data_IF_703790428371
#
_entry.id   IF_703790428371
#
_cell.length_a   1.000
_cell.length_b   1.000
_cell.length_c   1.000
_cell.angle_alpha   90.00
_cell.angle_beta   90.00
_cell.angle_gamma   90.00
#
_symmetry.space_group_name_H-M   'P 1'
#
loop_
_entity.id
_entity.type
_entity.pdbx_description
1 polymer ?
#
# COMPACT_ATOMS: atom_id res chain seq x y z
N UNK A 1 -5.71 12.70 -26.17
CA UNK A 1 -5.34 11.22 -24.79
C UNK A 1 -6.10 12.16 -23.98
N UNK A 2 -7.27 11.90 -23.11
CA UNK A 2 -8.06 11.83 -22.08
C UNK A 2 -6.97 11.99 -20.92
N UNK A 3 -6.81 13.08 -20.70
CA UNK A 3 -5.91 13.32 -19.46
C UNK A 3 -6.23 12.60 -18.02
N UNK A 4 -7.82 11.72 -18.07
CA UNK A 4 -8.50 10.94 -16.88
C UNK A 4 -7.56 9.48 -16.78
N UNK A 5 -7.18 9.03 -18.40
CA UNK A 5 -6.93 7.76 -18.77
C UNK A 5 -5.54 7.79 -18.65
N UNK A 6 -4.44 8.67 -17.62
CA UNK A 6 -3.64 8.49 -17.62
C UNK A 6 -3.07 8.56 -15.66
N UNK A 7 -4.71 8.56 -14.97
CA UNK A 7 -4.44 8.38 -13.95
C UNK A 7 -4.99 6.93 -13.64
N UNK A 8 -3.37 6.54 -12.78
CA UNK A 8 -3.83 5.02 -12.53
C UNK A 8 -4.82 4.55 -11.21
N UNK A 9 -5.68 3.92 -10.55
CA UNK A 9 -5.89 3.83 -9.49
C UNK A 9 -4.79 2.31 -8.91
N UNK A 10 -4.33 2.95 -7.26
CA UNK A 10 -3.91 1.94 -6.67
C UNK A 10 -4.67 1.08 -5.97
N UNK A 11 -4.14 -0.09 -5.89
CA UNK A 11 -5.22 -1.27 -5.31
C UNK A 11 -5.33 -0.64 -3.35
N UNK A 12 -6.68 -1.68 -2.71
CA UNK A 12 -6.57 -1.76 -1.81
C UNK A 12 -6.38 -2.85 -1.43
N UNK A 13 -5.56 -3.23 -0.47
CA UNK A 13 -5.27 -4.32 -0.54
C UNK A 13 -5.79 -5.67 0.82
N UNK A 14 -7.60 -5.75 0.04
CA UNK A 14 -8.31 -6.28 1.10
C UNK A 14 -8.14 -8.25 0.77
N UNK A 15 -8.19 -8.45 1.94
CA UNK A 15 -7.39 -9.95 2.55
C UNK A 15 -8.71 -10.65 2.48
N UNK A 16 -8.54 -11.74 2.16
CA UNK A 16 -10.19 -12.69 2.31
C UNK A 16 -9.40 -14.04 2.82
N UNK A 17 -9.87 -14.34 4.10
CA UNK A 17 -8.90 -15.65 4.82
C UNK A 17 -10.42 -16.49 5.23
N UNK A 18 -9.48 -17.67 4.72
CA UNK A 18 -10.25 -18.88 4.57
C UNK A 18 -10.37 -19.15 5.57
N UNK A 19 -10.65 -20.61 5.96
CA UNK A 19 -10.91 -21.60 7.31
C UNK A 19 -9.81 -21.45 7.86
N UNK A 20 -8.42 -21.19 7.29
CA UNK A 20 -7.18 -21.93 7.71
C UNK A 20 -7.02 -20.80 8.72
N UNK A 21 -6.04 -21.82 9.70
CA UNK A 21 -5.14 -20.57 11.22
C UNK A 21 -3.88 -20.48 10.45
N UNK A 22 -4.25 -18.86 10.97
CA UNK A 22 -3.26 -17.90 10.54
C UNK A 22 -2.42 -17.42 12.08
N UNK A 23 -1.10 -16.91 12.22
CA UNK A 23 -0.16 -16.31 13.26
C UNK A 23 1.02 -15.78 12.70
N UNK A 24 1.30 -14.98 13.17
CA UNK A 24 2.91 -14.37 13.30
C UNK A 24 4.04 -15.18 12.99
N UNK A 25 3.68 -16.05 14.20
CA UNK A 25 5.01 -16.41 14.95
C UNK A 25 5.98 -17.43 13.96
N UNK A 26 5.33 -18.80 14.26
CA UNK A 26 5.74 -19.79 13.73
C UNK A 26 5.19 -20.95 12.96
N UNK A 27 5.92 -22.28 12.18
CA UNK A 27 4.71 -22.85 11.66
C UNK A 27 4.01 -22.84 10.08
N UNK A 28 2.79 -23.79 10.50
CA UNK A 28 2.16 -23.72 8.89
C UNK A 28 1.12 -22.44 8.96
N UNK A 29 0.74 -21.75 10.74
CA UNK A 29 -0.09 -20.57 10.58
C UNK A 29 0.83 -19.52 9.58
N UNK A 30 2.06 -19.50 9.91
CA UNK A 30 3.06 -17.93 9.50
C UNK A 30 3.11 -18.63 8.16
N UNK A 31 3.08 -19.61 7.85
CA UNK A 31 3.04 -19.98 6.01
C UNK A 31 1.82 -19.88 5.42
N UNK A 32 0.55 -19.85 5.78
CA UNK A 32 -0.53 -19.69 5.57
C UNK A 32 -0.91 -18.24 5.12
N UNK A 33 -0.47 -17.63 6.76
CA UNK A 33 -0.45 -16.15 6.67
C UNK A 33 0.27 -15.05 5.48
N UNK A 34 1.50 -15.71 5.39
CA UNK A 34 2.02 -15.47 4.68
C UNK A 34 2.04 -15.67 2.82
N UNK A 35 1.24 -16.30 2.56
CA UNK A 35 0.45 -17.14 1.35
C UNK A 35 -0.84 -16.07 1.08
N UNK A 36 -1.65 -15.79 2.39
CA UNK A 36 -2.70 -15.05 2.01
C UNK A 36 -2.37 -13.54 1.69
N UNK A 37 -1.35 -12.81 2.26
CA UNK A 37 -0.82 -11.76 2.17
C UNK A 37 -0.58 -11.51 0.76
N UNK A 38 0.40 -12.55 0.01
CA UNK A 38 0.93 -12.53 -0.83
C UNK A 38 0.38 -12.50 -2.27
N UNK A 39 -0.84 -13.00 -2.15
CA UNK A 39 -2.50 -13.63 -3.08
C UNK A 39 -2.92 -12.23 -2.90
N UNK A 40 -3.11 -11.74 -1.90
CA UNK A 40 -4.12 -10.44 -1.60
C UNK A 40 -3.47 -9.35 -2.47
N UNK A 41 -1.88 -9.18 -2.15
CA UNK A 41 -0.87 -7.99 -2.51
C UNK A 41 -0.30 -8.40 -4.17
N UNK A 42 -0.81 -9.49 -4.85
CA UNK A 42 -0.11 -9.83 -6.04
C UNK A 42 1.26 -9.45 -6.08
N UNK A 43 2.05 -10.38 -4.63
CA UNK A 43 3.41 -10.23 -4.61
C UNK A 43 3.86 -8.47 -4.09
N UNK A 44 3.00 -7.57 -4.01
CA UNK A 44 3.94 -6.08 -4.47
C UNK A 44 3.81 -5.68 -2.49
N UNK A 45 4.79 -4.83 -2.27
CA UNK A 45 4.52 -4.19 -0.76
C UNK A 45 2.88 -3.26 -0.76
N UNK A 46 2.47 -3.48 0.02
CA UNK A 46 1.22 -3.18 0.50
C UNK A 46 1.43 -1.81 0.58
N UNK A 47 2.64 -0.94 1.18
CA UNK A 47 2.92 0.59 1.17
C UNK A 47 3.39 1.16 -0.06
N UNK A 48 3.98 0.62 -0.92
CA UNK A 48 4.73 1.01 -1.57
C UNK A 48 4.99 0.80 -3.03
N UNK A 49 4.09 -0.30 -3.59
CA UNK A 49 4.20 -1.06 -4.39
C UNK A 49 5.62 -1.87 -5.72
N UNK A 50 6.33 -2.04 -4.45
CA UNK A 50 7.27 -2.27 -5.23
C UNK A 50 7.11 -4.16 -5.17
N UNK A 51 7.78 -4.97 -5.94
CA UNK A 51 7.42 -5.57 -6.05
C UNK A 51 8.64 -6.97 -4.48
N UNK A 52 7.71 -7.83 -4.01
CA UNK A 52 8.41 -8.26 -2.69
C UNK A 52 8.81 -10.09 -2.62
N UNK A 53 8.38 -10.56 -3.75
CA UNK A 53 8.32 -11.66 -4.02
C UNK A 53 8.17 -12.06 -5.71
N UNK A 54 9.26 -13.07 -5.87
CA UNK A 54 9.43 -13.20 -7.35
C UNK A 54 9.92 -14.77 -7.75
N UNK A 55 9.12 -15.73 -8.08
CA UNK A 55 9.62 -16.71 -7.99
C UNK A 55 10.00 -17.81 -6.52
N UNK A 56 11.62 -18.25 -6.49
CA UNK A 56 11.93 -18.47 -4.86
C UNK A 56 12.07 -17.13 -4.52
N UNK A 57 12.90 -16.21 -4.41
CA UNK A 57 12.72 -15.24 -4.54
C UNK A 57 11.74 -14.02 -3.67
N UNK A 58 12.27 -14.43 -1.78
CA UNK A 58 10.95 -13.93 -0.95
C UNK A 58 11.87 -12.51 -0.51
N UNK A 59 10.91 -11.47 -0.06
CA UNK A 59 11.88 -10.43 0.40
C UNK A 59 11.12 -9.66 1.32
N UNK A 60 9.37 -10.07 1.20
CA UNK A 60 8.13 -9.36 2.28
C UNK A 60 8.33 -9.66 3.80
N UNK A 61 8.30 -8.82 4.23
CA UNK A 61 8.27 -9.06 5.94
C UNK A 61 6.63 -8.84 6.12
N UNK A 62 6.29 -10.13 7.72
CA UNK A 62 5.19 -9.49 7.64
C UNK A 62 5.30 -8.68 8.99
N UNK A 63 4.53 -7.54 8.48
CA UNK A 63 4.59 -6.06 8.97
C UNK A 63 3.05 -5.77 10.33
N UNK A 64 3.26 -5.71 11.47
CA UNK A 64 2.14 -4.87 12.21
C UNK A 64 1.61 -3.14 11.97
N UNK A 65 0.76 -3.45 11.55
CA UNK A 65 0.01 -1.94 11.24
C UNK A 65 0.39 -1.46 12.34
N UNK A 66 -0.11 -1.66 13.45
CA UNK A 66 -0.21 -1.20 14.68
C UNK A 66 1.39 -1.80 15.76
N UNK A 67 1.96 -0.94 16.19
CA UNK A 67 3.21 -1.50 16.87
C UNK A 67 2.80 -2.81 17.73
N UNK A 68 3.20 -4.27 17.69
CA UNK A 68 2.85 -4.97 18.97
C UNK A 68 3.57 -4.79 19.78
N UNK A 69 3.94 -4.38 19.95
CA UNK A 69 5.28 -3.58 21.30
C UNK A 69 4.33 -2.17 22.31
N UNK A 70 2.80 -2.01 21.52
CA UNK A 70 1.93 -1.23 22.39
C UNK A 70 1.32 -2.15 23.21
N UNK A 71 0.79 -3.53 22.66
CA UNK A 71 0.14 -4.63 23.86
C UNK A 71 0.26 -5.84 22.91
N UNK A 72 1.54 -6.57 23.33
CA UNK A 72 2.31 -7.68 22.99
C UNK A 72 1.59 -8.83 22.79
N UNK A 73 0.67 -9.18 23.94
CA UNK A 73 -0.54 -9.96 24.42
C UNK A 73 -1.06 -9.98 23.28
N UNK A 74 -1.97 -9.17 22.77
CA UNK A 74 -2.85 -9.14 21.79
C UNK A 74 -2.37 -8.29 20.18
N UNK A 75 -1.61 -7.52 19.92
CA UNK A 75 -0.83 -7.79 18.63
C UNK A 75 -0.43 -8.59 18.02
N UNK A 76 0.48 -9.56 19.00
CA UNK A 76 1.46 -10.16 18.29
C UNK A 76 0.65 -11.02 16.76
N UNK A 77 -0.52 -11.55 17.38
CA UNK A 77 -1.15 -12.43 16.64
C UNK A 77 -2.49 -12.21 16.33
N UNK A 78 -2.55 -10.89 16.62
CA UNK A 78 -3.71 -9.87 15.80
C UNK A 78 -3.95 -9.89 14.36
N UNK A 79 -4.68 -10.95 13.36
CA UNK A 79 -4.47 -10.97 12.29
C UNK A 79 -4.81 -9.75 11.44
N UNK A 80 -6.14 -9.42 11.54
CA UNK A 80 -6.21 -7.95 10.61
C UNK A 80 -5.22 -6.58 11.40
N UNK A 81 -4.40 -6.77 12.25
CA UNK A 81 -3.27 -5.95 12.31
C UNK A 81 -2.06 -6.52 11.64
N UNK A 82 -1.87 -7.42 10.64
CA UNK A 82 -0.47 -8.05 10.32
C UNK A 82 -0.61 -7.85 8.27
N UNK A 83 0.29 -6.99 7.78
CA UNK A 83 0.14 -6.77 6.44
C UNK A 83 1.28 -7.54 5.63
N UNK A 84 1.95 -7.20 4.87
CA UNK A 84 2.90 -7.64 4.02
C UNK A 84 3.54 -6.32 3.44
N UNK A 85 5.27 -6.72 3.69
CA UNK A 85 5.56 -4.89 3.26
C UNK A 85 7.26 -5.45 3.02
N UNK A 86 7.92 -4.60 1.80
CA UNK A 86 9.05 -4.47 1.15
C UNK A 86 10.12 -3.93 3.02
N UNK A 87 11.66 -4.54 3.43
CA UNK A 87 12.40 -4.45 4.40
C UNK A 87 12.75 -2.92 4.41
N UNK A 88 12.52 -2.15 3.03
CA UNK A 88 12.67 -0.39 3.33
C UNK A 88 11.34 -0.14 4.10
N UNK A 89 10.10 -0.27 3.49
CA UNK A 89 9.03 0.10 4.61
C UNK A 89 8.74 -0.16 5.56
N UNK A 90 9.20 -1.81 5.56
CA UNK A 90 9.01 -2.10 7.37
C UNK A 90 10.26 -1.90 8.81
N UNK A 91 11.10 -1.60 8.06
CA UNK A 91 12.17 -1.52 8.44
C UNK A 91 13.17 -0.18 9.19
N UNK A 92 12.93 0.54 7.82
CA UNK A 92 13.07 2.19 7.69
C UNK A 92 12.29 3.24 8.08
N UNK A 93 11.10 3.09 7.10
CA UNK A 93 10.72 4.41 7.17
C UNK A 93 9.47 4.22 8.29
N UNK A 94 8.53 2.80 8.49
CA UNK A 94 7.53 2.93 9.35
C UNK A 94 7.95 3.43 10.57
N UNK A 95 9.70 2.56 11.16
CA UNK A 95 10.71 3.00 12.29
C UNK A 95 10.59 4.57 12.38
N UNK A 96 10.37 5.26 11.51
CA UNK A 96 10.79 6.72 12.17
C UNK A 96 9.31 7.07 12.37
N UNK A 97 9.58 7.55 13.83
CA UNK A 97 8.26 8.32 14.76
C UNK A 97 7.94 7.16 15.62
N UNK A 98 8.08 6.09 15.66
CA UNK A 98 7.35 5.35 15.95
C UNK A 98 6.81 4.90 17.59
N UNK A 99 7.51 5.42 18.41
CA UNK A 99 7.52 6.07 19.88
C UNK A 99 6.39 7.31 19.80
N UNK A 100 6.26 8.37 18.83
CA UNK A 100 5.50 9.40 19.05
C UNK A 100 4.67 9.34 18.38
N UNK A 101 3.71 8.05 17.89
CA UNK A 101 2.37 7.96 17.55
C UNK A 101 1.96 6.71 18.13
N UNK A 102 2.49 6.37 19.90
CA UNK A 102 1.96 5.56 20.58
C UNK A 102 0.03 6.30 20.93
N UNK A 103 -0.76 5.44 21.17
CA UNK A 103 -2.24 6.01 21.63
C UNK A 103 -1.82 6.44 23.53
N UNK A 104 -2.55 7.55 23.80
CA UNK A 104 -3.02 7.28 25.02
C UNK A 104 -2.71 5.94 26.10
N UNK A 105 -2.13 6.06 27.06
CA UNK A 105 -2.05 5.21 28.03
C UNK A 105 -3.63 4.18 28.70
N UNK A 106 -4.58 5.33 28.31
CA UNK A 106 -5.47 4.77 28.95
C UNK A 106 -6.17 4.12 27.38
N UNK A 107 -6.44 4.42 26.54
CA UNK A 107 -6.93 3.52 24.97
C UNK A 107 -6.17 2.59 25.23
N UNK A 108 -4.64 2.19 25.41
CA UNK A 108 -3.82 0.74 25.55
C UNK A 108 -4.77 0.02 26.29
N UNK A 109 -4.77 0.79 27.85
CA UNK A 109 -4.97 -0.37 28.59
C UNK A 109 -7.32 -0.62 28.38
N UNK A 110 -7.54 -0.12 28.00
CA UNK A 110 -8.80 -0.31 27.61
C UNK A 110 -8.77 -1.32 26.48
N UNK A 111 -8.03 -0.94 25.09
CA UNK A 111 -7.72 -2.42 24.56
C UNK A 111 -7.56 -3.44 24.79
N UNK A 112 -6.53 -3.55 25.75
CA UNK A 112 -6.21 -4.86 26.68
C UNK A 112 -7.40 -5.43 27.38
N UNK A 113 -7.64 -4.59 27.90
CA UNK A 113 -9.21 -5.50 29.05
C UNK A 113 -10.26 -5.62 28.32
N UNK A 114 -10.62 -5.28 27.09
CA UNK A 114 -11.58 -5.19 26.48
C UNK A 114 -11.23 -6.54 24.79
N UNK A 115 -10.20 -6.50 24.39
CA UNK A 115 -10.02 -7.80 23.39
C UNK A 115 -9.83 -9.47 23.50
N UNK A 116 -11.23 -9.86 23.42
CA UNK A 116 -10.86 -11.35 23.52
C UNK A 116 -10.18 -11.65 22.54
N UNK A 117 -9.05 -11.89 22.32
CA UNK A 117 -7.73 -12.25 21.24
C UNK A 117 -7.87 -13.79 21.70
N UNK A 118 -7.94 -14.52 22.57
CA UNK A 118 -7.30 -15.80 23.28
C UNK A 118 -7.51 -17.14 22.30
N UNK A 119 -8.49 -17.21 21.25
CA UNK A 119 -8.68 -18.17 20.60
C UNK A 119 -8.65 -18.41 19.63
N UNK A 120 -7.25 -17.52 19.07
CA UNK A 120 -6.33 -17.94 17.83
C UNK A 120 -7.18 -17.95 16.34
N UNK A 121 -8.25 -17.32 16.04
CA UNK A 121 -8.95 -17.64 14.57
C UNK A 121 -9.37 -15.89 14.24
N UNK A 122 -8.77 -15.23 15.08
CA UNK A 122 -9.19 -13.87 14.88
C UNK A 122 -9.07 -13.45 13.53
N UNK A 123 -9.70 -12.60 12.49
CA UNK A 123 -9.74 -12.94 10.76
C UNK A 123 -9.87 -11.39 10.50
N UNK A 124 -10.88 -11.10 11.78
CA UNK A 124 -11.77 -9.60 11.05
C UNK A 124 -11.42 -8.83 12.18
N UNK A 125 -10.98 -7.06 12.49
CA UNK A 125 -10.94 -5.90 13.03
C UNK A 125 -12.31 -6.36 14.26
N UNK A 126 -11.66 -6.67 15.48
CA UNK A 126 -12.87 -6.54 16.67
C UNK A 126 -12.84 -4.95 17.06
N UNK A 127 -14.34 -4.87 17.89
CA UNK A 127 -14.16 -3.50 18.13
C UNK A 127 -13.45 -2.41 19.01
N UNK A 128 -12.72 -3.50 20.18
CA UNK A 128 -11.34 -3.14 20.53
C UNK A 128 -10.09 -2.24 19.73
N UNK A 129 -10.06 -3.28 18.78
CA UNK A 129 -9.41 -2.97 17.69
C UNK A 129 -9.36 -1.70 17.18
N UNK A 130 -10.78 -1.83 16.39
CA UNK A 130 -11.10 -0.51 15.80
C UNK A 130 -11.15 1.16 16.87
N UNK A 131 -11.25 0.68 17.82
CA UNK A 131 -11.11 1.83 19.05
C UNK A 131 -9.41 2.08 19.08
N UNK A 132 -8.73 1.16 19.11
CA UNK A 132 -7.19 1.59 19.23
C UNK A 132 -6.81 1.98 18.19
N UNK A 133 -7.27 1.39 16.89
CA UNK A 133 -6.69 2.31 15.82
C UNK A 133 -7.08 3.53 15.26
N UNK A 134 -8.71 3.95 15.82
CA UNK A 134 -8.45 5.09 15.66
C UNK A 134 -7.94 6.04 16.44
N UNK A 135 -7.63 6.19 17.87
CA UNK A 135 -6.80 6.46 18.79
C UNK A 135 -4.88 6.57 18.04
N UNK A 136 -4.73 5.42 17.44
CA UNK A 136 -3.27 5.75 17.10
C UNK A 136 -3.02 6.70 15.76
N UNK A 137 -4.30 6.71 15.12
CA UNK A 137 -4.71 7.43 13.76
C UNK A 137 -4.95 8.96 14.15
N UNK A 138 -5.23 9.38 15.01
CA UNK A 138 -4.96 10.90 15.83
C UNK A 138 -3.51 11.00 15.96
N UNK A 139 -2.97 10.35 15.91
CA UNK A 139 -1.35 10.66 16.08
C UNK A 139 -0.92 11.19 14.62
N UNK A 140 -0.39 12.38 14.54
CA UNK A 140 -0.03 12.92 13.30
C UNK A 140 1.14 12.15 12.91
N UNK A 141 2.08 11.46 13.46
CA UNK A 141 3.13 10.15 12.86
C UNK A 141 2.56 8.93 12.56
N UNK A 142 1.65 8.79 12.87
CA UNK A 142 0.32 7.52 12.43
C UNK A 142 -0.48 7.84 11.03
N UNK A 143 -0.30 8.76 10.26
CA UNK A 143 -0.82 9.08 9.33
C UNK A 143 -0.61 8.53 8.13
N UNK A 144 -1.04 7.06 7.89
CA UNK A 144 -0.61 6.22 6.78
C UNK A 144 -1.97 5.65 6.83
N UNK A 145 -2.31 5.10 5.52
CA UNK A 145 -3.11 3.51 4.78
C UNK A 145 -2.47 2.42 5.39
N UNK A 146 -3.43 2.04 7.08
CA UNK A 146 -2.91 1.25 7.58
C UNK A 146 -3.63 -0.40 6.68
N UNK A 147 -2.43 -1.09 5.89
CA UNK A 147 -2.71 -1.85 5.50
C UNK A 147 -2.59 -3.73 6.13
N UNK A 148 -3.29 -4.17 5.75
CA UNK A 148 -4.33 -4.95 4.84
C UNK A 148 -5.74 -3.98 4.80
N UNK A 149 -5.84 -3.78 5.76
CA UNK A 149 -7.46 -3.53 6.33
C UNK A 149 -7.93 -1.82 5.55
N UNK A 150 -6.79 -1.11 5.21
CA UNK A 150 -7.44 -0.07 4.95
C UNK A 150 -7.29 0.94 5.74
N UNK A 151 -8.12 2.33 5.56
CA UNK A 151 -8.18 3.16 5.96
C UNK A 151 -9.65 3.74 5.96
N UNK A 152 -10.58 3.94 6.32
CA UNK A 152 -11.92 4.35 6.27
C UNK A 152 -11.92 5.76 6.94
N UNK A 153 -13.17 6.86 6.44
CA UNK A 153 -12.85 7.78 6.73
C UNK A 153 -13.64 8.24 8.55
N UNK A 154 -14.27 7.31 8.69
CA UNK A 154 -14.69 6.99 9.68
C UNK A 154 -13.61 6.55 11.20
N UNK A 155 -12.32 6.22 10.71
CA UNK A 155 -10.94 5.84 11.50
C UNK A 155 -10.20 7.39 11.72
N UNK A 156 -10.40 8.02 10.64
CA UNK A 156 -9.97 9.80 11.00
C UNK A 156 -11.02 10.49 11.79
N UNK A 157 -12.45 9.92 12.00
CA UNK A 157 -13.17 10.99 12.70
C UNK A 157 -13.71 11.69 11.87
N UNK A 158 -14.42 11.30 10.78
CA UNK A 158 -15.01 11.98 9.50
C UNK A 158 -16.55 11.14 9.52
N UNK A 159 -17.51 11.05 9.71
CA UNK A 159 -18.67 10.45 9.79
C UNK A 159 -19.49 9.90 8.44
N UNK A 160 -18.37 9.35 7.72
CA UNK A 160 -19.02 8.93 6.31
C UNK A 160 -18.43 7.28 5.55
N UNK A 161 -18.92 6.88 4.84
CA UNK A 161 -18.68 5.68 4.09
C UNK A 161 -17.91 5.93 3.24
N UNK A 162 -16.50 6.25 3.28
CA UNK A 162 -15.93 6.52 2.05
C UNK A 162 -14.17 5.87 2.38
N UNK A 163 -13.70 5.16 1.65
CA UNK A 163 -12.24 4.90 1.63
C UNK A 163 -11.48 5.40 1.40
N UNK A 164 -10.17 5.83 1.93
CA UNK A 164 -9.23 6.52 1.41
C UNK A 164 -8.12 5.53 0.32
N UNK A 165 -7.81 6.64 -0.78
CA UNK A 165 -7.22 5.74 -1.85
C UNK A 165 -6.42 7.03 -2.54
N UNK A 166 -5.33 5.97 -3.28
CA UNK A 166 -4.27 6.60 -4.22
C UNK A 166 -4.43 6.15 -5.40
N UNK A 167 -3.82 7.55 -5.86
CA UNK A 167 -4.03 7.12 -7.60
C UNK A 167 -2.38 7.59 -8.26
N UNK A 168 -2.06 6.97 -9.20
CA UNK A 168 -0.92 7.44 -9.70
C UNK A 168 -0.82 7.91 -10.89
N UNK A 169 -0.11 9.57 -10.99
CA UNK A 169 -0.10 10.44 -12.00
C UNK A 169 0.56 9.71 -12.99
N UNK A 170 0.49 9.18 -14.23
CA UNK A 170 1.73 9.12 -14.89
C UNK A 170 2.29 10.00 -15.59
N UNK A 171 1.45 10.78 -15.53
CA UNK A 171 2.22 12.33 -16.60
C UNK A 171 3.18 13.40 -15.47
N UNK A 172 3.00 13.00 -14.46
CA UNK A 172 4.01 13.52 -13.59
C UNK A 172 4.94 12.64 -12.77
N UNK A 173 4.45 10.98 -13.23
CA UNK A 173 5.13 10.25 -12.70
C UNK A 173 5.18 10.68 -11.10
N UNK A 174 4.08 10.35 -10.52
CA UNK A 174 4.03 11.18 -8.83
C UNK A 174 2.46 9.86 -8.21
N UNK A 175 2.67 9.71 -7.36
CA UNK A 175 1.50 8.77 -6.38
C UNK A 175 0.59 10.06 -5.61
N UNK A 176 -0.26 10.24 -5.64
CA UNK A 176 -1.57 11.28 -5.13
C UNK A 176 -2.54 10.79 -4.54
N UNK A 177 -3.30 11.70 -3.96
CA UNK A 177 -4.43 11.67 -3.69
C UNK A 177 -5.51 11.43 -5.46
N UNK A 178 -6.59 10.17 -4.56
CA UNK A 178 -7.66 10.00 -5.86
C UNK A 178 -8.43 10.92 -6.12
N UNK A 179 -8.44 11.61 -7.49
CA UNK A 179 -9.41 12.43 -8.03
C UNK A 179 -10.71 12.17 -8.26
N UNK A 180 -10.81 10.73 -8.01
CA UNK A 180 -12.15 10.34 -8.11
C UNK A 180 -12.86 11.06 -7.18
N UNK A 181 -12.75 11.51 -5.99
CA UNK A 181 -13.59 11.82 -4.57
C UNK A 181 -12.79 12.89 -4.13
N UNK A 182 -13.94 14.05 -3.94
CA UNK A 182 -13.71 15.25 -3.28
C UNK A 182 -12.92 14.68 -2.18
N UNK A 183 -12.28 15.09 -1.64
CA UNK A 183 -11.63 14.91 -0.18
C UNK A 183 -11.82 16.03 0.59
N UNK A 184 -11.98 16.22 1.47
CA UNK A 184 -11.61 17.48 2.58
C UNK A 184 -10.33 17.63 2.86
N UNK A 185 -10.10 18.94 2.94
CA UNK A 185 -8.19 19.02 3.43
C UNK A 185 -7.28 18.18 4.49
N UNK A 186 -8.45 17.63 5.43
CA UNK A 186 -8.08 16.81 6.49
C UNK A 186 -7.61 15.11 5.76
N UNK A 187 -8.58 14.90 4.94
CA UNK A 187 -8.27 14.19 4.42
C UNK A 187 -7.28 13.61 2.98
N UNK A 188 -7.18 14.84 2.62
CA UNK A 188 -5.61 15.13 1.41
C UNK A 188 -4.38 15.27 2.40
N UNK A 189 -4.70 15.56 3.32
CA UNK A 189 -2.74 15.94 4.43
C UNK A 189 -3.16 14.33 5.00
N UNK A 190 -4.08 13.59 5.40
CA UNK A 190 -3.88 11.91 5.21
C UNK A 190 -3.11 11.47 4.52
N UNK A 191 -3.66 11.62 3.40
CA UNK A 191 -2.81 11.15 2.13
C UNK A 191 -1.79 11.00 1.70
N UNK A 192 -1.65 13.07 1.94
CA UNK A 192 0.10 12.93 1.75
C UNK A 192 1.15 12.48 2.91
N UNK A 193 0.50 12.36 4.14
CA UNK A 193 0.92 12.29 4.74
C UNK A 193 1.62 10.26 4.70
N UNK A 194 0.76 9.74 4.03
CA UNK A 194 1.37 7.83 3.89
C UNK A 194 2.00 8.33 2.59
N UNK A 195 2.14 8.91 1.38
CA UNK A 195 3.05 9.53 0.47
C UNK A 195 4.50 10.08 0.76
N UNK A 196 4.20 11.01 1.76
CA UNK A 196 5.68 11.11 2.77
C UNK A 196 6.15 10.42 3.68
N UNK A 197 5.28 9.33 4.35
CA UNK A 197 6.25 8.67 5.28
C UNK A 197 6.37 7.59 4.31
N UNK A 198 6.50 7.14 3.40
CA UNK A 198 7.10 5.98 2.63
C UNK A 198 7.69 6.63 1.60
N UNK A 199 7.82 7.94 1.66
CA UNK A 199 9.03 8.83 0.14
C UNK A 199 7.96 8.67 -1.10
N UNK A 200 7.14 8.25 -1.27
CA UNK A 200 7.09 7.71 -2.61
C UNK A 200 6.97 8.58 -3.96
N UNK A 201 7.20 9.81 -3.50
CA UNK A 201 7.34 10.97 -4.35
C UNK A 201 9.30 11.17 -4.75
N UNK A 202 9.97 10.89 -3.24
CA UNK A 202 11.22 11.43 -3.24
C UNK A 202 12.11 10.96 -4.17
N UNK A 203 13.19 11.84 -4.33
CA UNK A 203 13.85 11.48 -5.49
C UNK A 203 15.02 10.74 -5.56
N UNK A 204 15.17 10.01 -3.96
CA UNK A 204 15.37 9.15 -3.10
C UNK A 204 15.26 7.18 -3.80
N UNK A 205 13.43 7.29 -3.80
CA UNK A 205 12.76 6.07 -3.97
C UNK A 205 11.48 6.31 -4.53
N UNK A 206 11.57 7.60 -5.47
CA UNK A 206 10.39 7.55 -6.79
C UNK A 206 10.98 6.44 -7.49
N UNK A 207 10.11 5.72 -8.17
CA UNK A 207 10.28 4.67 -8.88
C UNK A 207 10.34 4.76 -10.55
N UNK A 208 11.83 4.45 -10.99
CA UNK A 208 11.99 5.05 -12.34
C UNK A 208 11.36 3.72 -13.02
N UNK A 209 10.31 2.83 -12.84
CA UNK A 209 10.49 1.62 -13.46
C UNK A 209 9.27 1.44 -14.64
N UNK A 210 8.46 2.55 -14.55
CA UNK A 210 7.39 3.10 -15.65
C UNK A 210 8.29 3.78 -16.77
N UNK A 211 9.48 5.04 -16.83
CA UNK A 211 10.37 5.52 -17.43
C UNK A 211 10.81 4.51 -18.47
N UNK A 212 11.75 3.07 -17.64
CA UNK A 212 12.42 1.91 -18.03
C UNK A 212 11.30 1.37 -19.12
N UNK A 213 9.76 0.98 -18.62
CA UNK A 213 8.86 -0.07 -19.36
C UNK A 213 8.50 0.86 -20.64
N UNK A 214 8.21 2.53 -20.76
CA UNK A 214 8.00 3.24 -21.81
C UNK A 214 9.37 2.95 -23.03
N UNK A 215 10.42 3.35 -22.43
CA UNK A 215 11.50 3.25 -23.55
C UNK A 215 11.94 1.60 -23.97
N UNK A 216 11.95 0.89 -23.07
CA UNK A 216 12.10 -0.46 -23.71
C UNK A 216 10.67 -1.02 -24.41
N UNK A 217 9.54 -0.48 -24.12
CA UNK A 217 8.49 -0.83 -25.42
C UNK A 217 9.04 -0.02 -26.59
N UNK A 218 9.18 0.80 -26.70
CA UNK A 218 9.80 1.84 -27.67
C UNK A 218 10.49 1.24 -28.70
N UNK A 219 11.30 0.68 -27.77
CA UNK A 219 13.24 -0.25 -28.80
C UNK A 219 12.17 -1.37 -29.11
N UNK A 220 11.30 -2.44 -28.68
CA UNK A 220 10.55 -3.13 -28.97
C UNK A 220 9.12 -3.03 -30.24
N UNK A 221 9.49 -1.32 -30.38
CA UNK A 221 8.41 -1.23 -32.13
C UNK A 221 6.34 -1.24 -31.29
N UNK A 222 6.57 -1.22 -29.84
CA UNK A 222 5.08 -1.42 -29.31
C UNK A 222 5.06 -2.58 -28.62
N UNK A 223 6.11 -3.59 -28.45
CA UNK A 223 5.91 -4.96 -28.13
C UNK A 223 6.70 -4.70 -26.64
N UNK A 224 5.86 -5.84 -25.58
CA UNK A 224 6.32 -5.64 -24.37
C UNK A 224 5.83 -6.66 -23.33
N UNK A 225 6.66 -6.89 -22.11
CA UNK A 225 6.16 -7.74 -20.99
C UNK A 225 6.65 -7.23 -19.69
N UNK A 226 5.89 -7.27 -18.60
CA UNK A 226 5.88 -6.97 -17.08
C UNK A 226 6.66 -7.29 -16.20
N UNK A 227 7.03 -8.59 -16.71
CA UNK A 227 7.83 -9.60 -15.70
C UNK A 227 8.82 -8.87 -15.29
N UNK A 228 9.59 -8.09 -15.92
CA UNK A 228 10.85 -7.69 -15.46
C UNK A 228 10.88 -6.07 -14.84
N UNK A 229 9.73 -5.73 -14.40
CA UNK A 229 9.57 -4.54 -13.47
C UNK A 229 8.95 -4.66 -12.12
N UNK A 230 9.87 -4.12 -11.37
CA UNK A 230 9.73 -4.60 -10.23
C UNK A 230 8.49 -2.88 -9.19
N UNK A 231 7.66 -2.71 -10.05
CA UNK A 231 6.51 -1.58 -8.84
C UNK A 231 5.43 -2.19 -10.71
N UNK A 232 4.35 -2.36 -8.97
CA UNK A 232 2.61 -2.29 -9.73
C UNK A 232 2.23 -2.00 -10.47
N UNK A 233 2.43 -0.53 -10.59
CA UNK A 233 2.43 0.55 -11.15
C UNK A 233 2.50 0.37 -12.84
N UNK A 234 3.13 -0.55 -13.23
CA UNK A 234 3.58 -0.90 -14.86
C UNK A 234 2.56 -1.64 -14.87
N UNK A 235 2.09 -3.06 -14.22
CA UNK A 235 1.39 -3.83 -14.36
C UNK A 235 -0.56 -3.17 -14.54
N UNK A 236 -0.54 -2.18 -13.86
CA UNK A 236 -1.57 -1.18 -13.71
C UNK A 236 -1.58 -0.68 -14.92
N UNK A 237 -0.81 0.27 -15.57
CA UNK A 237 -0.28 0.93 -16.74
C UNK A 237 -1.20 0.05 -17.91
N UNK A 238 -0.45 -0.66 -18.04
CA UNK A 238 -0.89 -1.95 -18.80
C UNK A 238 -2.13 -2.11 -19.17
N UNK A 239 -2.67 -2.95 -17.73
CA UNK A 239 -4.11 -3.15 -18.07
C UNK A 239 -5.18 -1.89 -17.96
N UNK A 240 -4.60 -1.11 -17.64
CA UNK A 240 -5.83 0.45 -18.02
C UNK A 240 -5.87 1.14 -19.03
N UNK A 241 -4.42 1.48 -19.67
CA UNK A 241 -3.85 2.46 -20.64
C UNK A 241 -3.62 1.51 -21.87
N UNK A 242 -3.06 0.40 -21.68
CA UNK A 242 -2.47 -0.43 -23.27
C UNK A 242 -3.42 -1.48 -23.40
N UNK A 243 -4.14 -2.08 -22.50
CA UNK A 243 -4.82 -3.39 -22.76
C UNK A 243 -5.91 -3.01 -24.03
N UNK A 244 -5.61 -3.93 -24.94
CA UNK A 244 -6.67 -4.06 -26.23
C UNK A 244 -6.03 -2.88 -27.81
N UNK A 245 -4.52 -2.46 -27.27
CA UNK A 245 -4.11 -1.35 -28.51
C UNK A 245 -3.03 -2.46 -29.35
N UNK A 246 -3.41 -1.85 -30.48
CA UNK A 246 -2.07 -2.50 -31.92
C UNK A 246 -0.72 -1.90 -30.70
N UNK A 247 0.62 -2.71 -31.38
CA UNK A 247 1.37 -2.17 -31.44
C UNK A 247 2.21 -0.61 -31.85
N UNK A 248 1.13 -0.67 -33.03
CA UNK A 248 1.69 0.69 -33.57
C UNK A 248 0.61 2.15 -32.29
N UNK A 249 -0.21 1.56 -32.01
CA UNK A 249 -0.98 2.43 -31.00
C UNK A 249 -0.34 2.57 -29.57
N UNK A 250 -0.09 1.64 -29.09
CA UNK A 250 1.48 1.81 -27.85
C UNK A 250 2.67 1.57 -28.21
N UNK A 251 3.21 2.26 -29.43
CA UNK A 251 3.97 2.72 -29.56
C UNK A 251 4.14 4.37 -29.55
N UNK A 252 2.96 4.67 -30.32
CA UNK A 252 2.22 5.96 -30.08
C UNK A 252 2.41 7.00 -28.94
N UNK A 253 1.55 5.86 -27.94
CA UNK A 253 1.42 6.55 -26.80
C UNK A 253 2.70 6.29 -25.91
N UNK A 254 3.61 5.37 -25.93
CA UNK A 254 4.88 5.17 -24.95
C UNK A 254 5.90 6.32 -25.43
N UNK A 255 5.93 6.75 -26.93
CA UNK A 255 6.67 7.69 -27.20
C UNK A 255 6.46 8.74 -26.97
N UNK A 256 5.18 9.48 -26.81
CA UNK A 256 4.32 10.85 -26.46
C UNK A 256 4.69 10.67 -24.65
N UNK A 257 4.51 9.73 -24.09
CA UNK A 257 4.62 9.88 -22.65
C UNK A 257 6.27 9.89 -21.81
N UNK A 258 7.00 9.03 -23.21
CA UNK A 258 8.15 9.21 -22.51
C UNK A 258 9.42 10.11 -23.04
N UNK A 259 7.97 10.77 -24.18
CA UNK A 259 9.12 12.22 -24.24
C UNK A 259 8.71 13.22 -23.53
N UNK A 260 7.41 13.59 -22.59
CA UNK A 260 7.06 14.22 -21.88
C UNK A 260 7.59 14.28 -20.45
N UNK A 261 7.73 12.52 -19.99
CA UNK A 261 8.11 12.42 -18.81
C UNK A 261 10.08 12.95 -18.89
N UNK A 262 10.70 12.97 -20.17
CA UNK A 262 12.35 12.85 -20.28
C UNK A 262 12.29 14.62 -20.44
N UNK A 263 11.64 15.28 -21.17
CA UNK A 263 11.55 16.74 -21.07
C UNK A 263 11.18 17.67 -19.79
N UNK A 264 10.65 16.78 -18.83
CA UNK A 264 10.15 17.76 -17.48
C UNK A 264 11.20 17.17 -16.64
N UNK A 265 11.86 16.14 -16.70
CA UNK A 265 13.40 16.00 -15.74
C UNK A 265 14.69 16.24 -16.56
N UNK A 266 14.59 17.02 -17.28
CA UNK A 266 15.56 18.48 -17.96
C UNK A 266 15.77 19.23 -17.29
N UNK A 267 14.19 19.98 -16.40
CA UNK A 267 14.09 20.94 -16.21
C UNK A 267 14.70 21.04 -14.60
#
# INVERSE_FOLDING_TARGET
METDVLMIDLPQYCVEYSDEKYCYTHGKGKENLKKVLYDASSNYCMYCYTRIKIDTNDFGHLEHAIERSIAPEKLTNCIPNIGIACPQCNDKYKKIGEKQRYPDYQDIENFKKEADCGKGFCKKPCEAYQKLKRAYLKRSNAQFLMQPLGVNVEDIGIHEKRTLKLQYDVLNNAYIPSKKEQYSQKEEDFLHHHIDMFCLNSAERKSTQLVKFLRDTIQKEGNYTTVEYNNQVVELFVETVLKGKSAEQILKICTYLYTYVSLKFQA
#
